data_IF_188488477548
#
_entry.id   IF_188488477548
#
_cell.length_a   1.000
_cell.length_b   1.000
_cell.length_c   1.000
_cell.angle_alpha   90.00
_cell.angle_beta   90.00
_cell.angle_gamma   90.00
#
_symmetry.space_group_name_H-M   'P 1'
#
loop_
_entity.id
_entity.type
_entity.pdbx_description
1 polymer ?
#
# COMPACT_ATOMS: atom_id res chain seq x y z
N UNK A 1 5.03 17.64 -0.75
CA UNK A 1 4.26 16.78 -1.09
C UNK A 1 3.78 16.63 -2.29
N UNK A 2 3.50 15.63 -3.17
CA UNK A 2 3.30 15.64 -4.57
C UNK A 2 1.66 15.21 -4.86
N UNK A 3 -0.03 15.78 -5.40
CA UNK A 3 -0.58 14.96 -5.50
C UNK A 3 -0.91 14.60 -7.24
N UNK A 4 -1.58 13.28 -7.04
CA UNK A 4 -1.12 12.87 -8.51
C UNK A 4 -2.26 12.77 -8.74
N UNK A 5 -3.01 13.01 -9.65
CA UNK A 5 -4.09 12.43 -10.61
C UNK A 5 -4.04 10.78 -10.87
N UNK A 6 -4.83 10.60 -10.62
CA UNK A 6 -5.70 8.88 -11.28
C UNK A 6 -7.07 8.66 -11.72
N UNK A 7 -6.89 7.31 -12.07
CA UNK A 7 -8.18 6.78 -12.33
C UNK A 7 -8.68 5.93 -11.59
N UNK A 8 -9.97 5.61 -11.37
CA UNK A 8 -10.54 4.63 -10.20
C UNK A 8 -10.58 3.62 -10.99
N UNK A 9 -10.43 1.92 -10.72
CA UNK A 9 -10.17 0.73 -10.82
C UNK A 9 -11.77 -0.10 -9.86
N UNK A 10 -12.64 -0.30 -10.80
CA UNK A 10 -13.62 -0.98 -10.68
C UNK A 10 -14.00 -2.47 -9.56
N UNK A 11 -12.43 -3.23 -9.65
CA UNK A 11 -12.01 -4.50 -9.49
C UNK A 11 -11.30 -4.61 -8.34
N UNK A 12 -11.05 -3.45 -7.36
CA UNK A 12 -10.50 -3.49 -6.29
C UNK A 12 -10.93 -3.57 -4.74
N UNK A 13 -12.15 -4.75 -5.15
CA UNK A 13 -12.62 -5.25 -3.66
C UNK A 13 -12.05 -6.41 -3.49
N UNK A 14 -11.25 -6.51 -2.37
CA UNK A 14 -10.52 -7.17 -1.05
C UNK A 14 -11.81 -8.57 -0.63
N UNK A 15 -11.23 -9.59 -1.18
CA UNK A 15 -11.45 -10.72 -0.43
C UNK A 15 -11.35 -11.18 1.34
N UNK A 16 -12.05 -12.09 2.00
CA UNK A 16 -11.94 -12.72 3.28
C UNK A 16 -10.28 -12.48 3.89
N UNK A 17 -9.38 -12.90 2.79
CA UNK A 17 -7.79 -12.56 2.60
C UNK A 17 -7.47 -11.68 1.98
N UNK A 18 -7.84 -10.58 2.25
CA UNK A 18 -7.49 -9.37 1.17
C UNK A 18 -7.94 -9.44 -0.60
N UNK A 19 -6.89 -8.55 -1.03
CA UNK A 19 -7.12 -8.24 -2.71
C UNK A 19 -5.96 -8.80 -3.77
N UNK A 20 -6.82 -9.99 -4.29
CA UNK A 20 -5.82 -11.49 -4.64
C UNK A 20 -6.25 -10.53 -6.52
N UNK A 21 -5.53 -10.79 -6.91
CA UNK A 21 -5.22 -10.82 -8.55
C UNK A 21 -4.17 -11.00 -9.26
N UNK A 22 -4.05 -11.31 -10.47
CA UNK A 22 -2.87 -11.98 -10.84
C UNK A 22 -1.71 -10.56 -11.44
N UNK A 23 -0.75 -10.99 -10.89
CA UNK A 23 0.41 -9.78 -10.82
C UNK A 23 0.31 -9.30 -12.14
N UNK A 24 0.22 -9.25 -13.30
CA UNK A 24 -0.37 -8.23 -14.52
C UNK A 24 -1.02 -7.05 -14.63
N UNK A 25 -2.28 -7.20 -13.30
CA UNK A 25 -3.27 -6.27 -13.14
C UNK A 25 -2.34 -5.48 -12.02
N UNK A 26 -1.49 -5.96 -10.99
CA UNK A 26 -1.04 -4.96 -9.99
C UNK A 26 -0.18 -4.23 -10.79
N UNK A 27 0.18 -5.07 -11.62
CA UNK A 27 1.59 -4.00 -12.71
C UNK A 27 1.09 -2.67 -13.81
N UNK A 28 -0.25 -2.78 -13.47
CA UNK A 28 -1.31 -1.92 -14.03
C UNK A 28 -0.74 -0.43 -13.45
N UNK A 29 -0.44 0.82 -13.99
CA UNK A 29 -0.32 1.90 -13.77
C UNK A 29 -1.35 2.22 -12.64
N UNK A 30 -0.98 2.82 -11.41
CA UNK A 30 -1.59 3.38 -10.28
C UNK A 30 -2.45 1.92 -9.66
N UNK A 31 -2.19 0.95 -10.33
CA UNK A 31 -3.53 0.08 -9.19
C UNK A 31 -3.04 -0.05 -7.86
N UNK A 32 -1.80 -0.88 -7.60
CA UNK A 32 -1.30 -0.84 -6.37
C UNK A 32 -1.41 0.83 -5.16
N UNK A 33 -0.97 1.66 -6.14
CA UNK A 33 -1.06 2.80 -5.26
C UNK A 33 -2.38 3.56 -4.88
N UNK A 34 -3.29 3.44 -5.44
CA UNK A 34 -4.94 3.66 -5.17
C UNK A 34 -5.28 2.35 -4.40
N UNK A 35 -4.79 1.04 -4.57
CA UNK A 35 -5.37 0.78 -3.52
C UNK A 35 -4.81 1.08 -2.14
N UNK A 36 -3.52 1.24 -1.87
CA UNK A 36 -2.71 1.67 -0.84
C UNK A 36 -3.47 3.01 -0.59
N UNK A 37 -3.53 4.03 -1.31
CA UNK A 37 -4.24 5.18 -0.71
C UNK A 37 -5.47 4.78 -0.28
N UNK A 38 -6.35 4.42 -0.83
CA UNK A 38 -7.91 3.57 -0.20
C UNK A 38 -7.96 3.25 1.20
N UNK A 39 -6.76 2.29 1.36
CA UNK A 39 -6.40 2.18 3.01
C UNK A 39 -6.44 2.89 3.73
N UNK A 40 -5.46 4.09 3.25
CA UNK A 40 -5.05 4.96 4.57
C UNK A 40 -6.34 5.99 4.65
N UNK A 41 -7.05 6.25 3.38
CA UNK A 41 -7.82 6.72 3.66
C UNK A 41 -9.44 6.27 4.53
N UNK A 42 -9.53 5.38 4.23
CA UNK A 42 -10.49 4.13 5.44
C UNK A 42 -9.84 4.71 7.15
N UNK A 43 -8.60 4.26 7.14
CA UNK A 43 -8.09 4.54 8.50
C UNK A 43 -8.24 5.55 9.03
N UNK A 44 -7.86 6.97 7.86
CA UNK A 44 -8.47 8.37 8.21
C UNK A 44 -9.94 8.41 8.88
N UNK A 45 -10.50 7.72 8.30
CA UNK A 45 -11.91 7.45 8.48
C UNK A 45 -12.53 7.33 9.97
N UNK A 46 -11.46 5.97 10.56
CA UNK A 46 -11.53 5.48 11.22
C UNK A 46 -11.12 6.38 12.22
N UNK A 47 -10.74 7.37 12.64
CA UNK A 47 -10.39 8.31 13.23
C UNK A 47 -8.41 8.88 13.88
N UNK A 48 -7.87 8.00 12.95
CA UNK A 48 -6.10 8.18 12.87
C UNK A 48 -6.20 9.27 11.87
N UNK A 49 -5.85 10.71 12.30
CA UNK A 49 -6.00 12.21 11.35
C UNK A 49 -3.81 12.43 11.36
N UNK A 50 -3.56 11.95 11.66
CA UNK A 50 -1.96 12.16 11.95
C UNK A 50 -1.25 10.78 11.93
N UNK A 51 -0.46 10.17 10.56
CA UNK A 51 0.36 9.28 10.84
C UNK A 51 1.55 9.42 10.94
N UNK A 52 2.15 10.84 11.26
CA UNK A 52 3.70 10.77 12.04
C UNK A 52 3.65 9.80 13.45
N UNK A 53 2.65 10.09 13.99
CA UNK A 53 2.78 9.32 15.41
C UNK A 53 2.66 7.48 14.89
N UNK A 54 2.31 7.26 14.12
CA UNK A 54 1.84 5.75 13.46
C UNK A 54 3.32 4.93 12.83
N UNK A 55 3.43 3.69 12.88
CA UNK A 55 4.44 2.89 12.42
C UNK A 55 3.78 1.81 11.64
N UNK A 56 3.53 2.47 10.55
CA UNK A 56 3.23 1.00 9.39
C UNK A 56 4.41 -0.23 9.21
N UNK A 57 3.80 -1.27 8.98
CA UNK A 57 5.02 -2.70 8.91
C UNK A 57 4.34 -3.02 7.70
N UNK A 58 5.36 -3.53 6.60
CA UNK A 58 5.42 -3.72 5.43
C UNK A 58 5.90 -4.65 4.94
N UNK A 59 5.93 -5.80 5.08
CA UNK A 59 6.18 -7.37 4.57
C UNK A 59 5.63 -8.13 3.21
N UNK A 60 6.02 -9.04 3.20
CA UNK A 60 5.77 -10.18 2.04
C UNK A 60 6.30 -11.57 2.18
N UNK A 61 5.69 -12.85 1.72
CA UNK A 61 6.20 -14.20 1.22
C UNK A 61 7.76 -14.04 0.50
N UNK A 62 7.80 -13.03 -0.42
CA UNK A 62 8.87 -12.96 -1.08
C UNK A 62 8.07 -12.94 -2.80
N UNK A 63 7.17 -13.27 -2.98
CA UNK A 63 6.70 -13.66 -4.19
C UNK A 63 7.33 -13.00 -5.71
N UNK A 64 7.13 -12.53 -6.48
CA UNK A 64 7.32 -11.80 -7.95
C UNK A 64 6.24 -10.63 -7.46
N UNK A 65 7.01 -9.46 -8.27
CA UNK A 65 6.16 -8.06 -7.95
C UNK A 65 6.47 -7.60 -6.58
N UNK A 66 6.54 -8.56 -5.60
CA UNK A 66 6.43 -8.09 -3.90
C UNK A 66 7.63 -6.36 -3.86
N UNK A 67 9.12 -6.88 -4.39
CA UNK A 67 10.22 -5.73 -4.26
C UNK A 67 9.28 -4.10 -4.47
N UNK A 68 8.83 -4.56 -6.07
CA UNK A 68 8.36 -2.92 -6.81
C UNK A 68 7.07 -2.74 -6.04
N UNK A 69 6.29 -3.34 -5.71
CA UNK A 69 4.84 -3.18 -4.59
C UNK A 69 5.07 -2.20 -3.60
N UNK A 70 6.36 -2.78 -2.49
CA UNK A 70 6.79 -2.23 -0.84
C UNK A 70 7.19 -1.26 -1.43
N UNK A 71 8.33 -0.54 -3.02
CA UNK A 71 8.55 0.07 -3.11
C UNK A 71 7.35 1.85 -3.69
N UNK A 72 6.42 0.99 -4.08
CA UNK A 72 4.99 2.18 -4.11
C UNK A 72 4.55 2.24 -3.12
N UNK A 73 4.53 1.33 -1.90
CA UNK A 73 4.11 1.39 -0.46
C UNK A 73 4.41 2.23 -0.02
N UNK A 74 5.73 2.62 0.08
CA UNK A 74 6.94 3.28 0.59
C UNK A 74 6.39 4.61 0.23
N UNK A 75 5.94 5.01 -0.99
CA UNK A 75 5.95 6.01 -1.28
C UNK A 75 4.81 7.14 -0.94
N UNK A 76 3.95 6.13 -1.13
CA UNK A 76 2.78 6.50 -0.62
C UNK A 76 2.23 7.01 0.53
N UNK A 77 3.10 6.07 1.42
CA UNK A 77 3.36 6.34 2.90
C UNK A 77 3.97 7.55 3.26
N UNK A 78 4.70 7.60 2.69
CA UNK A 78 6.04 9.06 2.45
C UNK A 78 5.15 10.08 2.22
N UNK A 79 4.27 10.39 1.02
CA UNK A 79 2.97 10.85 0.98
C UNK A 79 2.22 10.51 1.96
N UNK A 80 1.04 11.12 2.46
CA UNK A 80 0.37 10.44 3.79
C UNK A 80 0.67 11.04 5.41
N UNK A 81 2.24 11.31 5.13
CA UNK A 81 2.90 11.55 6.46
C UNK A 81 3.21 10.70 7.77
N UNK A 82 3.62 9.28 6.95
CA UNK A 82 4.14 8.50 7.79
C UNK A 82 5.86 8.70 8.18
N UNK A 83 6.25 8.87 9.44
CA UNK A 83 7.88 9.06 9.91
C UNK A 83 8.38 7.76 9.86
N UNK A 84 7.85 6.86 10.41
CA UNK A 84 8.09 5.81 10.49
C UNK A 84 7.76 3.93 9.81
N UNK A 85 8.21 3.64 9.25
CA UNK A 85 7.87 2.09 8.55
C UNK A 85 8.66 1.13 9.15
N UNK A 86 8.18 0.08 9.18
CA UNK A 86 9.26 -0.87 9.50
C UNK A 86 8.95 -2.02 8.21
N UNK A 87 9.87 -2.19 7.65
CA UNK A 87 10.08 -3.26 6.38
C UNK A 87 11.36 -4.15 7.05
N UNK A 88 10.74 -5.56 6.47
CA UNK A 88 11.28 -6.84 6.60
C UNK A 88 12.77 -7.34 5.98
N UNK A 89 13.75 -7.49 6.06
CA UNK A 89 15.10 -7.69 5.25
C UNK A 89 14.72 -8.07 3.46
N UNK A 90 14.74 -7.83 3.13
CA UNK A 90 14.67 -8.29 1.91
C UNK A 90 12.83 -7.88 1.36
N UNK A 91 12.21 -7.61 1.91
CA UNK A 91 10.98 -7.53 1.86
C UNK A 91 10.06 -8.60 2.54
N UNK A 92 10.64 -9.34 3.23
CA UNK A 92 10.94 -10.42 3.98
C UNK A 92 9.70 -10.75 5.12
N UNK A 93 8.85 -10.88 5.66
CA UNK A 93 7.96 -11.05 7.02
C UNK A 93 7.16 -11.86 6.75
N UNK A 94 6.59 -12.85 7.36
CA UNK A 94 5.56 -14.08 7.35
C UNK A 94 4.21 -13.03 8.03
N UNK A 95 3.17 -13.41 7.60
CA UNK A 95 2.03 -12.98 8.40
C UNK A 95 1.90 -14.12 9.64
#
# INVERSE_FOLDING_TARGET
MTSTETQPYDDQKPGTSGLRRKTRIFQQKNYVENFVQSVFDTVRRDGVTDFSRETLAVGGDGRFFNREAIQSILKVAAGNGFERILVGRGGLIST
#
